data_IF_306086900824
#
_entry.id   IF_306086900824
#
_cell.length_a   1.000
_cell.length_b   1.000
_cell.length_c   1.000
_cell.angle_alpha   90.00
_cell.angle_beta   90.00
_cell.angle_gamma   90.00
#
_symmetry.space_group_name_H-M   'P 1'
#
loop_
_entity.id
_entity.type
_entity.pdbx_description
1 polymer ?
#
# COMPACT_ATOMS: atom_id res chain seq x y z
N UNK A 1 62.06 -14.61 -6.32
CA UNK A 1 61.03 -15.79 -6.56
C UNK A 1 60.43 -15.83 -5.54
N UNK A 2 59.67 -15.63 -4.91
CA UNK A 2 58.68 -15.73 -3.93
C UNK A 2 57.43 -16.48 -3.51
N UNK A 3 56.85 -17.13 -3.33
CA UNK A 3 55.79 -17.85 -3.16
C UNK A 3 54.45 -17.13 -3.17
N UNK A 4 53.50 -17.15 -4.09
CA UNK A 4 52.19 -16.74 -4.05
C UNK A 4 51.31 -17.44 -2.93
N UNK A 5 50.83 -16.72 -1.88
CA UNK A 5 49.31 -16.85 -1.52
C UNK A 5 48.51 -15.77 -1.46
N UNK A 6 47.48 -16.23 -2.16
CA UNK A 6 46.32 -15.58 -2.95
C UNK A 6 45.65 -14.88 -1.74
N UNK A 7 45.37 -13.22 -1.14
CA UNK A 7 44.36 -13.03 -0.39
C UNK A 7 43.12 -12.55 -1.56
N UNK A 8 41.92 -13.58 -0.81
CA UNK A 8 40.52 -13.00 -1.49
C UNK A 8 39.97 -12.73 -0.45
N UNK A 9 39.49 -11.58 -0.43
CA UNK A 9 38.45 -10.91 0.40
C UNK A 9 37.32 -10.17 -0.63
N UNK A 10 36.50 -11.29 -0.76
CA UNK A 10 35.20 -10.88 -1.54
C UNK A 10 34.26 -10.17 -0.35
N UNK A 11 34.35 -8.88 0.03
CA UNK A 11 32.84 -8.56 0.75
C UNK A 11 31.70 -8.06 0.10
N UNK A 12 30.99 -9.20 0.04
CA UNK A 12 29.47 -9.51 0.26
C UNK A 12 28.57 -9.57 0.88
N UNK A 13 28.18 -8.65 1.76
CA UNK A 13 26.99 -8.52 2.22
C UNK A 13 25.57 -9.49 2.03
N UNK A 14 25.54 -10.35 1.65
CA UNK A 14 24.21 -10.83 1.43
C UNK A 14 23.38 -11.11 2.99
N UNK A 15 22.76 -10.38 2.83
CA UNK A 15 21.67 -9.98 4.05
C UNK A 15 20.64 -11.54 3.86
N UNK A 16 20.60 -12.17 4.84
CA UNK A 16 20.08 -13.34 4.51
C UNK A 16 18.95 -13.45 5.72
N UNK A 17 18.03 -13.46 4.36
CA UNK A 17 16.40 -13.33 5.05
C UNK A 17 16.08 -14.53 5.80
N UNK A 18 15.84 -14.87 6.97
CA UNK A 18 15.63 -15.67 7.33
C UNK A 18 14.09 -16.82 6.96
N UNK A 19 14.63 -17.55 6.04
CA UNK A 19 13.64 -18.34 5.78
C UNK A 19 13.16 -19.42 6.95
N UNK A 20 11.83 -19.52 7.56
CA UNK A 20 11.39 -20.10 8.50
C UNK A 20 9.80 -20.85 7.86
N UNK A 21 10.11 -22.01 7.14
CA UNK A 21 8.92 -23.22 7.13
C UNK A 21 8.26 -23.40 6.09
N UNK A 22 8.78 -24.66 5.50
CA UNK A 22 8.35 -25.06 4.13
C UNK A 22 7.49 -26.14 4.87
N UNK A 23 6.50 -26.82 4.68
CA UNK A 23 5.49 -27.78 4.99
C UNK A 23 4.47 -27.57 3.93
N UNK A 24 4.00 -29.31 3.53
CA UNK A 24 2.45 -29.35 2.46
C UNK A 24 1.63 -29.46 3.60
N UNK A 25 0.69 -28.75 3.18
CA UNK A 25 -0.73 -28.84 3.40
C UNK A 25 -1.67 -27.83 2.92
N UNK A 26 -3.09 -28.28 2.69
CA UNK A 26 -3.70 -27.75 1.42
C UNK A 26 -4.52 -26.57 2.46
N UNK A 27 -4.52 -24.87 1.24
CA UNK A 27 -5.54 -24.19 1.63
C UNK A 27 -5.34 -22.96 2.14
N UNK A 28 -5.36 -21.79 1.49
CA UNK A 28 -5.20 -20.44 1.32
C UNK A 28 -3.51 -20.30 2.20
N UNK A 29 -2.20 -19.44 1.76
CA UNK A 29 -1.76 -18.37 2.14
C UNK A 29 -1.88 -17.47 2.51
N UNK A 30 -2.31 -17.09 3.68
CA UNK A 30 -2.65 -15.71 4.19
C UNK A 30 -1.31 -15.32 4.34
N UNK A 31 -0.63 -14.00 3.60
CA UNK A 31 -0.22 -12.42 4.53
C UNK A 31 1.28 -12.91 5.14
N UNK A 32 1.72 -12.53 4.57
CA UNK A 32 3.17 -12.10 4.81
C UNK A 32 3.07 -10.58 5.12
N UNK A 33 3.25 -9.83 6.45
CA UNK A 33 3.25 -8.74 7.09
C UNK A 33 4.70 -8.45 6.57
N UNK A 34 5.45 -7.40 6.21
CA UNK A 34 6.26 -6.50 6.26
C UNK A 34 6.45 -5.19 5.84
N UNK A 35 7.26 -4.19 6.77
CA UNK A 35 7.84 -2.97 6.23
C UNK A 35 8.80 -2.63 5.45
N UNK A 36 7.89 -2.02 4.38
CA UNK A 36 9.00 -1.29 3.34
C UNK A 36 9.11 0.47 3.36
N UNK A 37 10.33 0.74 3.76
CA UNK A 37 10.35 2.07 3.39
C UNK A 37 9.16 2.72 4.77
N UNK A 38 9.11 1.94 5.68
CA UNK A 38 8.31 2.49 6.98
C UNK A 38 6.64 2.12 6.55
N UNK A 39 6.15 1.66 5.52
CA UNK A 39 4.94 1.41 5.27
C UNK A 39 4.33 -0.18 5.37
N UNK A 40 3.20 -0.41 6.51
CA UNK A 40 3.24 -1.78 6.75
C UNK A 40 2.30 -2.57 5.57
N UNK A 41 2.60 -3.72 5.35
CA UNK A 41 2.04 -4.14 4.30
C UNK A 41 1.68 -5.69 4.06
N UNK A 42 0.22 -5.78 4.33
CA UNK A 42 -0.05 -7.58 4.04
C UNK A 42 -0.42 -7.79 2.71
N UNK A 43 0.61 -9.20 2.65
CA UNK A 43 0.51 -9.21 0.77
C UNK A 43 -0.94 -10.98 0.68
N UNK A 44 -1.54 -10.57 -0.15
CA UNK A 44 -2.41 -11.83 -0.68
C UNK A 44 -1.98 -12.43 -2.18
N UNK A 45 -1.68 -13.78 -1.94
CA UNK A 45 -1.21 -14.35 -3.18
C UNK A 45 -2.18 -15.58 -3.46
N UNK A 46 -2.44 -15.36 -4.57
CA UNK A 46 -2.97 -16.58 -5.62
C UNK A 46 -2.22 -17.50 -6.00
N UNK A 47 -2.66 -18.82 -6.24
CA UNK A 47 -2.35 -19.65 -6.95
C UNK A 47 -2.25 -19.34 -8.86
N UNK A 48 -2.80 -18.32 -9.40
CA UNK A 48 -2.85 -18.24 -10.25
C UNK A 48 -2.28 -17.01 -10.72
N UNK A 49 -0.80 -16.56 -10.09
CA UNK A 49 -0.11 -15.66 -9.96
C UNK A 49 -0.51 -13.92 -9.88
N UNK A 50 -1.49 -13.86 -9.13
CA UNK A 50 -1.97 -12.68 -8.73
C UNK A 50 -1.50 -12.64 -7.65
N UNK A 51 -1.01 -11.28 -7.02
CA UNK A 51 -0.69 -11.11 -5.58
C UNK A 51 -1.24 -9.40 -5.36
N UNK A 52 -1.65 -9.04 -4.20
CA UNK A 52 -2.57 -8.12 -3.62
C UNK A 52 -1.38 -7.68 -2.47
N UNK A 53 -1.00 -6.30 -2.84
CA UNK A 53 -0.20 -5.55 -1.32
C UNK A 53 -1.51 -4.81 -0.81
N UNK A 54 -1.76 -4.83 0.39
CA UNK A 54 -2.35 -3.81 1.37
C UNK A 54 -1.99 -3.40 2.30
N UNK A 55 -1.95 -2.21 2.95
CA UNK A 55 -1.65 -1.15 3.77
C UNK A 55 -2.72 -1.11 4.57
N UNK A 56 -2.39 -1.00 6.36
CA UNK A 56 -3.43 -0.99 7.24
C UNK A 56 -3.79 0.81 7.10
N UNK A 57 -2.98 1.47 6.03
CA UNK A 57 -2.76 2.88 6.07
C UNK A 57 -3.69 3.39 5.21
N UNK A 58 -4.89 3.77 5.46
CA UNK A 58 -6.00 4.00 4.62
C UNK A 58 -6.80 2.90 3.95
N UNK A 59 -6.18 1.39 4.72
CA UNK A 59 -6.96 0.48 3.78
C UNK A 59 -6.29 0.24 1.96
N UNK A 60 -5.02 1.32 2.38
CA UNK A 60 -4.08 1.12 0.87
C UNK A 60 -4.24 -0.12 -0.39
N UNK A 61 -4.88 -0.42 -1.34
CA UNK A 61 -3.90 -1.18 -2.03
C UNK A 61 -2.57 -0.05 -2.66
N UNK A 62 -1.13 -0.71 -2.40
CA UNK A 62 -0.24 -0.48 -2.44
C UNK A 62 0.39 -0.95 -3.81
N UNK A 63 0.18 -2.09 -3.84
CA UNK A 63 0.66 -2.98 -5.42
C UNK A 63 -0.59 -4.37 -6.04
N UNK A 64 -0.85 -4.24 -7.33
CA UNK A 64 -1.68 -5.64 -7.80
C UNK A 64 -0.79 -6.04 -8.96
N UNK A 65 -0.08 -6.97 -8.61
CA UNK A 65 1.03 -7.97 -9.37
C UNK A 65 -0.37 -9.02 -9.95
N UNK A 66 -0.44 -8.53 -11.52
CA UNK A 66 -0.71 -9.52 -12.35
C UNK A 66 -0.03 -10.23 -13.42
N UNK A 67 -0.31 -11.25 -13.93
CA UNK A 67 0.05 -12.07 -15.54
C UNK A 67 -0.74 -11.21 -16.60
N UNK A 68 0.32 -11.11 -17.90
CA UNK A 68 -0.06 -10.70 -18.69
C UNK A 68 -0.69 -11.81 -19.39
N UNK A 69 -1.04 -11.52 -20.48
CA UNK A 69 -1.29 -12.77 -21.67
C UNK A 69 0.02 -13.42 -21.68
N UNK A 70 1.52 -12.93 -21.84
CA UNK A 70 2.34 -14.34 -21.51
C UNK A 70 2.91 -15.05 -20.46
N UNK A 71 2.01 -14.25 -19.29
CA UNK A 71 2.81 -14.84 -18.05
C UNK A 71 3.36 -13.81 -17.30
N UNK A 72 4.18 -12.48 -17.98
CA UNK A 72 4.72 -11.55 -17.44
C UNK A 72 3.95 -11.06 -16.18
N UNK A 73 4.45 -10.66 -15.10
CA UNK A 73 4.38 -10.50 -14.06
C UNK A 73 4.24 -8.52 -13.79
N UNK A 74 3.37 -8.06 -13.81
CA UNK A 74 3.43 -6.22 -13.52
C UNK A 74 2.71 -5.94 -12.80
N UNK A 75 3.06 -4.53 -11.83
CA UNK A 75 2.36 -4.00 -11.01
C UNK A 75 0.86 -3.01 -11.78
N UNK A 76 -0.16 -3.01 -11.66
CA UNK A 76 -1.47 -2.75 -12.85
C UNK A 76 -2.19 -1.20 -11.46
N UNK A 77 -1.62 -1.03 -10.62
CA UNK A 77 -2.27 0.09 -10.15
C UNK A 77 -0.98 1.02 -10.01
N UNK A 78 -2.00 2.42 -9.80
CA UNK A 78 -0.74 3.54 -9.04
C UNK A 78 -0.52 3.14 -7.81
N UNK A 79 0.56 3.95 -7.03
CA UNK A 79 0.71 3.81 -5.74
C UNK A 79 1.99 4.44 -5.53
N UNK A 80 2.49 4.10 -4.15
CA UNK A 80 3.99 3.97 -3.72
C UNK A 80 4.37 3.39 -2.52
N UNK A 81 5.39 3.45 -2.73
CA UNK A 81 6.37 2.58 -2.00
C UNK A 81 6.64 2.52 -0.35
N UNK A 82 6.35 4.02 0.14
CA UNK A 82 6.87 4.78 1.30
C UNK A 82 5.26 5.51 1.69
N UNK A 83 6.48 5.64 3.17
CA UNK A 83 4.81 6.12 4.28
C UNK A 83 4.49 7.07 3.89
N UNK A 84 5.74 8.07 3.92
CA UNK A 84 5.28 9.14 4.04
C UNK A 84 4.47 9.83 2.69
N UNK A 85 4.85 9.37 1.69
CA UNK A 85 4.07 9.67 0.28
C UNK A 85 2.44 9.45 0.81
N UNK A 86 1.98 8.31 1.42
CA UNK A 86 0.71 8.56 1.60
C UNK A 86 -0.40 9.27 2.45
N UNK A 87 1.20 9.49 3.63
CA UNK A 87 0.60 10.47 4.75
C UNK A 87 0.49 11.96 3.67
N UNK A 88 1.55 12.53 3.04
CA UNK A 88 1.21 14.04 1.96
C UNK A 88 0.02 13.97 1.86
N UNK A 89 -0.60 15.32 1.87
CA UNK A 89 -2.10 15.76 1.99
C UNK A 89 -2.13 16.50 0.04
N UNK A 90 -1.07 15.75 -0.29
CA UNK A 90 -1.07 16.13 -1.99
C UNK A 90 -1.43 15.05 -2.88
N UNK A 91 -1.28 13.61 -1.73
CA UNK A 91 -1.84 12.22 -2.40
C UNK A 91 -3.21 12.42 -3.16
N UNK A 92 -3.66 12.15 -4.32
CA UNK A 92 -4.58 12.02 -5.12
C UNK A 92 -5.61 10.87 -4.63
N UNK A 93 -5.31 10.30 -3.61
CA UNK A 93 -6.24 9.32 -2.55
C UNK A 93 -5.65 7.86 -3.58
N UNK A 94 -4.95 7.33 -3.64
CA UNK A 94 -4.26 6.27 -4.59
C UNK A 94 -4.55 5.19 -3.64
N UNK A 95 -5.49 4.00 -4.16
CA UNK A 95 -5.21 2.92 -3.58
C UNK A 95 -6.18 2.81 -2.26
N UNK A 96 -6.59 3.77 -1.66
CA UNK A 96 -7.04 3.96 -0.51
C UNK A 96 -8.37 3.57 -0.55
N UNK A 97 -8.81 3.17 0.64
CA UNK A 97 -10.56 3.11 0.80
C UNK A 97 -10.79 4.77 1.63
N UNK A 98 -12.01 5.07 0.87
CA UNK A 98 -12.64 6.83 0.67
C UNK A 98 -13.81 6.00 1.50
N UNK A 99 -13.73 7.54 2.60
CA UNK A 99 -15.14 7.65 3.59
C UNK A 99 -14.52 8.72 4.20
N UNK A 100 -16.05 8.91 5.18
CA UNK A 100 -17.12 8.38 5.34
C UNK A 100 -18.10 8.46 4.27
N UNK A 101 -18.18 9.48 3.24
CA UNK A 101 -19.27 10.12 2.14
C UNK A 101 -18.02 10.01 1.03
N UNK A 102 -17.70 8.88 0.12
CA UNK A 102 -17.47 9.34 -1.15
C UNK A 102 -17.59 10.43 -2.26
N UNK A 103 -16.85 10.94 -3.01
CA UNK A 103 -17.11 12.20 -3.69
C UNK A 103 -17.63 13.35 -3.04
N UNK A 104 -18.52 14.15 -3.90
CA UNK A 104 -18.54 15.43 -3.32
C UNK A 104 -19.95 15.51 -2.26
N UNK A 105 -19.84 16.74 -1.60
CA UNK A 105 -21.08 17.25 -0.74
C UNK A 105 -20.55 18.77 -1.11
N UNK A 106 -22.23 19.14 -1.52
CA UNK A 106 -22.43 20.00 -1.90
C UNK A 106 -22.51 21.30 -0.93
N UNK A 107 -21.37 22.56 -0.95
CA UNK A 107 -21.77 23.55 -0.19
C UNK A 107 -20.99 22.99 1.42
N UNK A 108 -20.67 21.37 0.87
CA UNK A 108 -20.24 21.15 2.33
C UNK A 108 -21.15 20.87 3.39
N UNK A 109 -22.88 20.84 2.53
CA UNK A 109 -23.77 20.72 3.86
C UNK A 109 -24.94 19.74 3.41
N UNK A 110 -25.18 19.05 4.79
CA UNK A 110 -26.65 18.30 4.50
C UNK A 110 -27.50 18.83 5.06
N UNK A 111 -28.92 17.95 4.77
CA UNK A 111 -29.64 17.74 6.04
C UNK A 111 -29.99 16.11 6.26
N UNK A 112 -30.22 15.74 7.81
CA UNK A 112 -30.41 14.32 8.24
C UNK A 112 -31.39 14.41 8.96
N UNK A 113 -32.86 13.97 8.89
CA UNK A 113 -33.66 14.24 10.06
C UNK A 113 -34.00 15.58 10.64
N UNK A 114 -34.65 16.62 9.67
CA UNK A 114 -34.33 17.49 9.66
C UNK A 114 -33.57 18.50 10.12
N UNK A 115 -32.43 18.17 10.94
CA UNK A 115 -31.08 18.80 11.24
C UNK A 115 -29.97 19.19 10.20
N UNK A 116 -29.62 20.26 9.80
CA UNK A 116 -28.23 20.68 9.18
C UNK A 116 -27.26 20.10 9.16
N UNK A 117 -26.14 19.56 8.53
CA UNK A 117 -24.93 19.48 8.99
C UNK A 117 -23.94 20.05 8.29
N UNK A 118 -22.58 20.75 8.33
CA UNK A 118 -21.90 21.71 7.71
C UNK A 118 -20.80 20.57 8.10
N UNK A 119 -19.77 20.54 6.95
CA UNK A 119 -18.55 20.13 6.85
C UNK A 119 -17.97 20.62 6.50
N UNK A 120 -16.20 20.86 6.81
CA UNK A 120 -15.13 20.74 6.16
C UNK A 120 -15.07 21.34 4.45
N UNK A 121 -14.67 22.41 3.88
CA UNK A 121 -14.32 22.53 2.81
C UNK A 121 -12.98 22.21 2.41
N UNK A 122 -12.88 21.35 1.97
CA UNK A 122 -11.73 20.72 1.26
C UNK A 122 -11.27 21.02 -0.45
N UNK A 123 -12.16 20.95 -0.98
CA UNK A 123 -12.51 21.47 -2.14
C UNK A 123 -13.41 21.86 -2.48
N UNK A 124 -12.86 23.41 -2.64
CA UNK A 124 -14.13 24.79 -2.78
C UNK A 124 -14.88 24.94 -3.85
N UNK A 125 -16.32 24.76 -3.90
CA UNK A 125 -17.06 25.03 -2.39
C UNK A 125 -17.42 23.97 -1.97
N UNK A 126 -17.22 22.79 -2.03
CA UNK A 126 -17.17 21.53 -1.59
C UNK A 126 -16.58 21.21 -0.78
N UNK A 127 -17.51 19.80 -0.09
CA UNK A 127 -16.20 18.91 0.78
C UNK A 127 -16.20 17.65 -0.45
N UNK A 128 -15.40 17.08 0.08
CA UNK A 128 -14.49 16.13 -1.21
C UNK A 128 -14.15 14.61 0.18
N UNK A 129 -14.38 13.63 -0.42
CA UNK A 129 -13.85 12.18 -0.04
C UNK A 129 -14.04 11.90 1.35
N UNK A 130 -15.39 13.13 2.25
CA UNK A 130 -14.93 12.49 3.70
C UNK A 130 -14.07 12.93 4.51
N UNK A 131 -13.37 14.37 3.97
CA UNK A 131 -11.40 14.16 4.44
C UNK A 131 -12.25 14.79 5.89
N UNK A 132 -11.17 14.44 6.73
CA UNK A 132 -11.30 15.51 8.17
C UNK A 132 -10.17 16.30 7.97
N UNK A 133 -9.91 17.67 8.19
CA UNK A 133 -9.22 18.72 8.12
C UNK A 133 -8.16 18.03 10.00
N UNK A 134 -6.96 17.02 9.13
CA UNK A 134 -6.22 16.67 10.62
C UNK A 134 -5.67 18.08 10.67
N UNK A 135 -5.91 18.90 11.50
CA UNK A 135 -5.24 19.82 12.29
C UNK A 135 -4.43 19.47 13.13
N UNK A 136 -2.94 19.50 13.32
CA UNK A 136 -2.04 18.56 14.03
C UNK A 136 -2.33 18.82 15.57
#
# INVERSE_FOLDING_TARGET
MAPAVNATVVGGLVAAALFIGFGPSLGKRFGRYFTTRGLPTYVLRSETGVSIHISPIGCAITKLLAPDARGRVSDIVLGFDDLTAYLDGRNPYFGVVVGRCANRIADGQFKLDGQTYSLPINDPPNELHGTLLFEP
#
